data_IF_507380225216
#
_entry.id   IF_507380225216
#
_cell.length_a   1.000
_cell.length_b   1.000
_cell.length_c   1.000
_cell.angle_alpha   90.00
_cell.angle_beta   90.00
_cell.angle_gamma   90.00
#
_symmetry.space_group_name_H-M   'P 1'
#
loop_
_entity.id
_entity.type
_entity.pdbx_description
1 polymer ?
#
# COMPACT_ATOMS: atom_id res chain seq x y z
N UNK A 1 48.21 5.13 2.09
CA UNK A 1 47.49 4.35 1.37
C UNK A 1 46.39 4.50 0.26
N UNK A 2 46.62 5.34 -0.43
CA UNK A 2 47.19 4.65 -1.55
C UNK A 2 46.35 3.73 -2.39
N UNK A 3 45.23 4.14 -2.97
CA UNK A 3 43.88 4.00 -3.78
C UNK A 3 43.75 2.32 -3.74
N UNK A 4 43.10 1.68 -2.80
CA UNK A 4 42.22 0.87 -2.42
C UNK A 4 40.91 0.97 -3.29
N UNK A 5 40.40 0.28 -4.42
CA UNK A 5 39.22 0.85 -4.91
C UNK A 5 38.09 0.71 -3.79
N UNK A 6 38.19 0.02 -2.96
CA UNK A 6 37.11 -0.49 -2.14
C UNK A 6 36.85 0.78 -0.86
N UNK A 7 37.69 1.58 -0.58
CA UNK A 7 37.37 2.97 -0.09
C UNK A 7 36.65 3.80 -0.51
N UNK A 8 36.70 4.06 -1.70
CA UNK A 8 35.41 5.40 -2.11
C UNK A 8 34.25 4.64 -2.04
N UNK A 9 34.28 2.86 -2.01
CA UNK A 9 32.35 2.56 -1.65
C UNK A 9 32.01 1.89 -0.26
N UNK A 10 33.10 2.34 0.16
CA UNK A 10 32.96 2.16 2.01
C UNK A 10 32.18 3.83 2.10
N UNK A 11 32.94 4.95 2.41
CA UNK A 11 33.29 6.38 1.92
C UNK A 11 31.42 6.68 1.47
N UNK A 12 31.15 5.43 0.20
CA UNK A 12 29.37 6.06 -0.13
C UNK A 12 28.63 5.27 0.65
N UNK A 13 28.96 4.05 0.78
CA UNK A 13 27.82 3.31 1.93
C UNK A 13 27.74 4.01 3.75
N UNK A 14 28.77 4.56 4.22
CA UNK A 14 29.10 4.58 5.15
C UNK A 14 28.43 6.42 5.21
N UNK A 15 28.27 7.04 3.69
CA UNK A 15 27.39 8.04 3.57
C UNK A 15 25.98 8.21 3.65
N UNK A 16 25.40 6.98 2.75
CA UNK A 16 24.10 6.51 2.27
C UNK A 16 23.95 6.18 3.85
N UNK A 17 24.00 5.11 4.78
CA UNK A 17 23.78 5.20 5.70
C UNK A 17 23.45 6.34 6.71
N UNK A 18 24.49 6.85 6.66
CA UNK A 18 24.74 8.50 7.40
C UNK A 18 23.27 9.39 7.37
N UNK A 19 22.94 9.22 5.58
CA UNK A 19 21.81 10.33 4.91
C UNK A 19 20.50 9.39 5.20
N UNK A 20 20.75 8.14 5.20
CA UNK A 20 19.33 7.19 5.61
C UNK A 20 18.70 7.42 7.78
N UNK A 21 20.00 7.71 8.52
CA UNK A 21 19.98 7.65 9.66
C UNK A 21 19.54 9.34 9.65
N UNK A 22 20.04 10.27 9.08
CA UNK A 22 19.69 11.28 9.37
C UNK A 22 18.11 11.90 8.68
N UNK A 23 17.76 11.48 7.58
CA UNK A 23 16.26 12.01 7.21
C UNK A 23 15.70 11.01 7.70
N UNK A 24 15.68 10.23 8.92
CA UNK A 24 14.92 9.51 9.34
C UNK A 24 14.54 10.03 10.73
N UNK A 25 15.93 10.81 11.08
CA UNK A 25 15.27 11.32 12.01
C UNK A 25 14.69 12.91 12.01
N UNK A 26 14.98 13.36 10.74
CA UNK A 26 13.84 14.64 10.27
C UNK A 26 12.98 14.42 9.83
N UNK A 27 12.40 12.89 9.02
CA UNK A 27 11.58 12.93 8.47
C UNK A 27 9.87 12.55 9.21
N UNK A 28 10.63 11.83 10.58
CA UNK A 28 9.61 11.52 11.50
C UNK A 28 8.60 12.72 11.95
N UNK A 29 8.75 14.11 11.85
CA UNK A 29 8.27 15.11 12.14
C UNK A 29 7.27 15.95 11.05
N UNK A 30 7.54 15.02 9.89
CA UNK A 30 7.42 15.70 8.45
C UNK A 30 6.44 15.14 7.83
N UNK A 31 5.40 14.28 8.19
CA UNK A 31 4.25 13.70 7.71
C UNK A 31 3.74 13.87 6.48
N UNK A 32 3.88 15.05 6.31
CA UNK A 32 2.90 15.92 5.28
C UNK A 32 3.95 15.90 4.01
N UNK A 33 4.70 15.62 3.28
CA UNK A 33 5.28 15.85 2.12
C UNK A 33 6.27 14.91 1.45
N UNK A 34 6.23 13.72 2.29
CA UNK A 34 7.24 12.44 1.39
C UNK A 34 6.26 11.93 0.56
N UNK A 35 4.93 11.97 0.62
CA UNK A 35 3.98 11.48 -0.99
C UNK A 35 4.52 11.48 -2.21
N UNK A 36 5.28 12.91 -2.50
CA UNK A 36 5.19 13.19 -3.75
C UNK A 36 6.16 12.98 -4.72
N UNK A 37 7.30 12.23 -4.05
CA UNK A 37 8.84 11.87 -5.19
C UNK A 37 9.19 10.76 -4.44
N UNK A 38 9.23 9.83 -5.12
CA UNK A 38 10.49 8.57 -5.66
C UNK A 38 9.64 7.73 -6.47
N UNK A 39 9.23 7.82 -7.93
CA UNK A 39 9.56 6.31 -8.56
C UNK A 39 10.45 5.68 -8.47
N UNK A 40 10.64 4.91 -8.13
CA UNK A 40 12.22 3.99 -8.58
C UNK A 40 12.99 3.03 -7.34
N UNK A 41 12.47 1.85 -7.55
CA UNK A 41 13.17 0.65 -6.64
C UNK A 41 13.20 0.21 -5.88
N UNK A 42 11.99 -0.78 -5.76
CA UNK A 42 12.58 -2.03 -4.77
C UNK A 42 12.56 -2.04 -3.77
N UNK A 43 11.34 -2.88 -3.08
CA UNK A 43 11.26 -3.73 -1.57
C UNK A 43 11.64 -3.06 -0.51
N UNK A 44 9.99 -3.10 -0.12
CA UNK A 44 9.75 -3.53 1.68
C UNK A 44 10.07 -2.85 2.42
N UNK A 45 9.62 -1.81 3.50
CA UNK A 45 9.60 -1.86 4.61
C UNK A 45 8.30 -1.96 4.63
N UNK A 46 7.85 -3.48 5.13
CA UNK A 46 6.16 -3.69 5.74
C UNK A 46 6.66 -2.83 7.28
N UNK A 47 5.59 -1.54 6.83
CA UNK A 47 5.30 -1.19 8.74
C UNK A 47 3.97 -2.48 9.45
N UNK A 48 4.75 -3.08 10.12
CA UNK A 48 3.96 -4.01 10.85
C UNK A 48 3.36 -3.16 12.04
N UNK A 49 2.38 -2.50 11.70
CA UNK A 49 1.27 -1.85 12.71
C UNK A 49 0.14 -2.64 12.37
N UNK A 50 -0.68 -2.90 13.46
CA UNK A 50 -1.76 -3.93 13.66
C UNK A 50 -1.75 -5.01 12.98
N UNK A 51 -1.55 -6.34 13.86
CA UNK A 51 -1.76 -7.68 13.48
C UNK A 51 -3.51 -7.78 14.11
N UNK A 52 -4.02 -6.89 13.75
CA UNK A 52 -5.89 -7.39 13.68
C UNK A 52 -5.81 -7.46 12.50
N UNK A 53 -6.69 -7.93 11.88
CA UNK A 53 -7.53 -8.68 10.61
C UNK A 53 -8.47 -7.41 10.22
N UNK A 54 -7.50 -6.31 9.91
CA UNK A 54 -8.13 -4.69 9.60
C UNK A 54 -8.13 -4.66 8.07
N UNK A 55 -9.87 -4.48 7.89
CA UNK A 55 -10.04 -4.29 6.57
C UNK A 55 -9.02 -3.42 5.13
N UNK A 56 -8.50 -2.49 6.79
CA UNK A 56 -7.36 -1.20 5.74
C UNK A 56 -5.96 -1.88 5.21
N UNK A 57 -5.85 -3.29 5.82
CA UNK A 57 -4.54 -3.80 5.24
C UNK A 57 -4.83 -5.15 4.19
N UNK A 58 -6.22 -5.23 4.11
CA UNK A 58 -6.81 -6.29 3.09
C UNK A 58 -7.32 -5.14 1.57
N UNK A 59 -7.25 -3.56 2.14
CA UNK A 59 -7.39 -2.84 1.19
C UNK A 59 -6.78 -2.30 0.28
N UNK A 60 -5.46 -2.47 0.83
CA UNK A 60 -4.48 -2.29 -0.18
C UNK A 60 -4.03 -2.33 -1.17
N UNK A 61 -4.73 -3.74 -1.74
CA UNK A 61 -4.48 -5.05 -2.71
C UNK A 61 -5.79 -4.68 -4.09
N UNK A 62 -6.43 -3.30 -3.15
CA UNK A 62 -7.86 -2.79 -4.18
C UNK A 62 -7.48 -1.29 -4.87
N UNK A 63 -6.43 -0.66 -4.19
CA UNK A 63 -5.93 0.73 -4.30
C UNK A 63 -5.61 1.01 -5.85
N UNK A 64 -4.79 -0.51 -6.20
CA UNK A 64 -4.15 -0.36 -8.02
C UNK A 64 -5.16 -0.62 -8.77
N UNK A 65 -6.80 -0.62 -8.34
CA UNK A 65 -7.46 -0.63 -10.07
C UNK A 65 -8.69 0.52 -9.05
N UNK A 66 -8.83 0.67 -7.87
CA UNK A 66 -10.08 1.71 -7.42
C UNK A 66 -9.12 2.90 -6.85
N UNK A 67 -7.92 3.53 -6.90
CA UNK A 67 -7.40 4.59 -6.76
C UNK A 67 -6.78 4.85 -5.49
N UNK A 68 -6.20 5.11 -4.86
CA UNK A 68 -5.14 5.61 -3.30
C UNK A 68 -6.75 5.91 -2.31
N UNK A 69 -7.37 6.60 -2.79
CA UNK A 69 -8.91 6.89 -1.67
C UNK A 69 -10.05 5.82 -2.01
N UNK A 70 -10.00 4.63 -3.05
CA UNK A 70 -10.61 3.95 -3.50
C UNK A 70 -12.10 4.74 -4.36
N UNK A 71 -12.11 6.12 -4.59
CA UNK A 71 -13.24 6.75 -5.43
C UNK A 71 -12.98 6.55 -6.59
N UNK A 72 -12.52 5.23 -7.28
CA UNK A 72 -12.58 5.19 -8.46
C UNK A 72 -10.71 5.52 -9.39
N UNK A 73 -10.15 4.43 -10.33
CA UNK A 73 -9.32 4.94 -11.28
C UNK A 73 -9.34 3.65 -12.47
N UNK A 74 -9.18 2.53 -12.72
CA UNK A 74 -9.41 2.17 -13.46
C UNK A 74 -10.89 0.97 -13.59
N UNK A 75 -11.11 0.86 -11.86
CA UNK A 75 -12.04 0.22 -11.31
C UNK A 75 -13.07 1.89 -11.02
N UNK A 76 -14.70 1.38 -11.10
CA UNK A 76 -15.50 2.38 -10.15
C UNK A 76 -15.09 2.80 -8.81
N UNK A 77 -15.58 3.60 -8.31
CA UNK A 77 -16.20 4.26 -6.85
C UNK A 77 -16.46 3.40 -6.07
N UNK A 78 -15.69 2.79 -4.67
CA UNK A 78 -16.04 2.09 -4.12
C UNK A 78 -17.03 2.54 -2.66
N UNK A 79 -17.13 3.76 -2.67
CA UNK A 79 -17.36 4.63 -1.51
C UNK A 79 -18.94 4.28 -1.55
N UNK A 80 -20.10 4.20 0.07
CA UNK A 80 -21.46 4.20 -0.24
C UNK A 80 -21.99 2.56 -1.01
N UNK A 81 -21.22 2.14 -1.11
CA UNK A 81 -21.87 0.59 -1.53
C UNK A 81 -22.08 0.12 -0.84
N UNK A 82 -23.15 -1.12 -0.52
CA UNK A 82 -23.46 -1.98 0.22
C UNK A 82 -22.72 -3.20 0.36
N UNK A 83 -22.41 -3.11 1.37
CA UNK A 83 -21.63 -4.68 1.98
C UNK A 83 -22.13 -5.73 1.68
N UNK A 84 -23.09 -6.20 1.36
CA UNK A 84 -23.45 -7.25 0.38
C UNK A 84 -23.06 -7.45 -0.39
N UNK A 85 -23.41 -6.43 -1.48
CA UNK A 85 -22.42 -6.21 -2.62
C UNK A 85 -21.49 -5.99 -3.10
N UNK A 86 -20.50 -5.47 -1.83
CA UNK A 86 -19.13 -6.05 -2.28
C UNK A 86 -19.11 -7.53 -1.99
N UNK A 87 -19.56 -8.05 -0.85
CA UNK A 87 -19.18 -9.61 -0.35
C UNK A 87 -19.62 -10.40 -1.60
N UNK A 88 -20.50 -10.15 -2.87
CA UNK A 88 -21.28 -10.56 -3.86
C UNK A 88 -19.99 -10.35 -4.98
N UNK A 89 -19.48 -9.19 -4.94
CA UNK A 89 -18.47 -8.91 -6.15
C UNK A 89 -17.16 -9.69 -5.86
N UNK A 90 -16.81 -9.58 -4.59
CA UNK A 90 -16.26 -10.37 -4.57
C UNK A 90 -15.40 -12.02 -4.46
N UNK A 91 -17.11 -12.53 -3.93
CA UNK A 91 -16.90 -13.71 -4.20
C UNK A 91 -17.48 -14.23 -6.07
N UNK A 92 -17.89 -13.37 -6.87
CA UNK A 92 -18.63 -14.17 -7.84
C UNK A 92 -17.63 -13.24 -9.33
N UNK A 93 -17.02 -11.65 -8.79
CA UNK A 93 -16.44 -11.15 -9.65
C UNK A 93 -17.58 -10.79 -10.60
N UNK A 94 -16.77 -10.11 -11.51
CA UNK A 94 -18.19 -9.39 -12.53
C UNK A 94 -17.06 -9.35 -14.19
N UNK A 95 -18.41 -10.63 -14.55
CA UNK A 95 -17.58 -11.02 -16.21
C UNK A 95 -17.16 -9.86 -17.09
N UNK A 96 -16.54 -9.92 -17.90
CA UNK A 96 -16.14 -8.64 -18.49
C UNK A 96 -14.86 -7.72 -18.17
N UNK A 97 -14.93 -8.09 -16.26
CA UNK A 97 -13.96 -6.40 -16.34
C UNK A 97 -12.73 -7.53 -15.72
N UNK A 98 -11.95 -6.85 -14.89
CA UNK A 98 -10.72 -7.38 -14.48
C UNK A 98 -11.16 -8.25 -12.48
N UNK A 99 -12.07 -7.87 -12.55
CA UNK A 99 -12.85 -8.19 -11.02
C UNK A 99 -12.98 -9.51 -11.32
N UNK A 100 -12.03 -10.56 -10.80
CA UNK A 100 -11.98 -11.87 -10.95
C UNK A 100 -12.73 -12.51 -9.53
N UNK A 101 -13.75 -14.10 -9.99
CA UNK A 101 -14.16 -14.52 -8.46
C UNK A 101 -12.95 -14.52 -7.57
N UNK A 102 -13.48 -15.04 -6.15
CA UNK A 102 -12.77 -15.60 -5.39
C UNK A 102 -11.68 -14.77 -5.11
N UNK A 103 -11.54 -13.46 -5.07
CA UNK A 103 -10.21 -13.03 -4.88
C UNK A 103 -9.72 -13.10 -3.51
N UNK A 104 -10.96 -13.49 -2.48
CA UNK A 104 -10.87 -13.04 -0.96
C UNK A 104 -11.68 -14.26 -1.15
N UNK A 105 -11.20 -14.92 1.17
CA UNK A 105 -11.61 -15.77 1.18
C UNK A 105 -13.57 -14.83 2.43
N UNK A 106 -14.24 -16.20 2.36
CA UNK A 106 -15.43 -14.83 2.78
C UNK A 106 -15.33 -14.35 3.78
N UNK A 107 -14.26 -14.33 4.72
CA UNK A 107 -13.82 -13.93 5.51
C UNK A 107 -13.18 -12.30 5.97
N UNK A 108 -12.39 -12.58 4.97
CA UNK A 108 -11.72 -11.43 4.26
C UNK A 108 -13.04 -10.47 3.55
N UNK A 109 -13.61 -11.07 2.56
CA UNK A 109 -14.43 -10.39 1.91
C UNK A 109 -15.61 -9.21 2.56
N UNK A 110 -16.20 -9.83 3.64
CA UNK A 110 -16.42 -9.60 4.59
C UNK A 110 -15.65 -8.43 5.48
N UNK A 111 -14.71 -8.50 6.01
CA UNK A 111 -14.02 -7.23 6.48
C UNK A 111 -13.46 -6.14 5.64
N UNK A 112 -13.45 -6.45 4.16
CA UNK A 112 -13.13 -5.76 3.03
C UNK A 112 -14.70 -4.80 3.08
N UNK A 113 -15.44 -5.20 2.90
CA UNK A 113 -16.77 -4.53 2.69
C UNK A 113 -17.35 -3.50 3.78
N UNK A 114 -16.82 -4.69 5.40
CA UNK A 114 -17.20 -3.74 6.49
C UNK A 114 -16.55 -2.11 6.71
N UNK A 115 -15.17 -2.40 6.11
CA UNK A 115 -14.20 -1.36 6.25
C UNK A 115 -14.94 -0.20 4.98
N UNK A 116 -15.01 -0.69 3.82
CA UNK A 116 -15.53 0.30 2.52
C UNK A 116 -16.53 0.68 3.32
N UNK A 117 -17.79 0.26 3.59
CA UNK A 117 -18.99 0.70 4.19
C UNK A 117 -18.86 1.84 5.35
N UNK A 118 -17.17 1.95 5.99
CA UNK A 118 -17.36 3.06 6.59
C UNK A 118 -16.90 4.18 5.69
N UNK A 119 -16.56 4.17 4.67
CA UNK A 119 -15.93 5.25 3.33
C UNK A 119 -17.30 6.19 2.99
N UNK A 120 -17.09 7.56 3.10
CA UNK A 120 -17.83 8.48 1.99
C UNK A 120 -17.69 8.84 1.59
#
# INVERSE_FOLDING_TARGET
MKNNPVVPYILILAFGIGLIFFMSLQGADNKKEIAAEHEGGGETTTETTDANADGSALVQSCIGCHGGDLTGSMGPNLHGLDEAHIVEVLTKGIEGTPMQPNMKTEEEAKAIAEYISTLE
#
